data_IF_848522920405
#
_entry.id   IF_848522920405
#
_cell.length_a   1.000
_cell.length_b   1.000
_cell.length_c   1.000
_cell.angle_alpha   90.00
_cell.angle_beta   90.00
_cell.angle_gamma   90.00
#
_symmetry.space_group_name_H-M   'P 1'
#
loop_
_entity.id
_entity.type
_entity.pdbx_description
1 polymer ?
#
# COMPACT_ATOMS: atom_id res chain seq x y z
N UNK A 1 32.56 45.94 36.01
CA UNK A 1 31.08 45.76 35.25
C UNK A 1 31.21 45.54 33.50
N UNK A 2 30.93 44.21 33.35
CA UNK A 2 29.96 43.68 32.19
C UNK A 2 31.51 43.52 31.07
N UNK A 3 31.57 42.84 30.31
CA UNK A 3 30.74 41.48 29.50
C UNK A 3 31.71 40.26 29.25
N UNK A 4 30.84 39.19 29.99
CA UNK A 4 30.81 37.71 29.64
C UNK A 4 29.71 37.05 29.05
N UNK A 5 29.60 37.42 27.46
CA UNK A 5 28.76 36.45 26.83
C UNK A 5 28.73 36.45 25.72
N UNK A 6 28.33 35.14 25.20
CA UNK A 6 28.07 35.16 23.42
C UNK A 6 29.34 34.42 22.96
N UNK A 7 30.33 33.43 22.66
CA UNK A 7 31.13 33.28 21.77
C UNK A 7 31.36 31.71 21.10
N UNK A 8 30.84 30.59 22.42
CA UNK A 8 30.89 29.24 22.39
C UNK A 8 29.20 28.36 21.36
N UNK A 9 28.52 29.61 21.14
CA UNK A 9 27.12 28.98 20.85
C UNK A 9 27.03 28.75 19.14
N UNK A 10 27.64 29.79 18.99
CA UNK A 10 27.33 29.47 16.84
C UNK A 10 28.04 28.05 16.18
N UNK A 11 28.90 27.79 17.08
CA UNK A 11 29.42 26.51 16.53
C UNK A 11 28.64 25.12 15.93
N UNK A 12 28.56 25.36 17.84
CA UNK A 12 27.82 24.09 18.57
C UNK A 12 26.14 23.90 17.90
N UNK A 13 25.86 25.01 17.82
CA UNK A 13 24.68 24.78 17.33
C UNK A 13 24.49 24.64 15.99
N UNK A 14 25.41 25.17 14.80
CA UNK A 14 25.21 25.09 13.58
C UNK A 14 25.84 23.26 13.30
N UNK A 15 26.47 22.65 13.98
CA UNK A 15 26.84 21.16 14.23
C UNK A 15 25.89 20.71 14.88
N UNK A 16 24.77 20.81 15.73
CA UNK A 16 23.58 20.36 15.79
C UNK A 16 22.62 20.59 15.33
N UNK A 17 22.58 21.70 14.10
CA UNK A 17 21.78 21.61 12.68
C UNK A 17 22.09 20.81 12.26
N UNK A 18 23.11 20.99 11.54
CA UNK A 18 23.81 19.79 10.63
C UNK A 18 23.69 18.20 10.55
N UNK A 19 23.92 17.96 12.28
CA UNK A 19 23.56 16.43 12.57
C UNK A 19 22.46 16.05 13.17
N UNK A 20 21.22 16.90 13.54
CA UNK A 20 20.32 17.07 13.89
C UNK A 20 19.17 16.97 12.88
N UNK A 21 19.02 17.99 12.19
CA UNK A 21 18.00 18.09 10.77
C UNK A 21 18.49 16.90 9.69
N UNK A 22 19.38 16.32 9.73
CA UNK A 22 18.80 14.96 8.30
C UNK A 22 18.73 14.06 9.38
N UNK A 23 18.61 13.78 10.76
CA UNK A 23 18.72 12.65 11.07
C UNK A 23 16.78 12.67 11.66
N UNK A 24 16.40 14.30 11.46
CA UNK A 24 14.73 14.40 11.47
C UNK A 24 14.35 14.08 10.09
N UNK A 25 15.21 14.74 9.40
CA UNK A 25 14.37 14.08 8.01
C UNK A 25 14.08 13.08 7.34
N UNK A 26 15.56 12.07 7.76
CA UNK A 26 15.30 10.97 7.59
C UNK A 26 14.18 9.78 8.45
N UNK A 27 13.90 10.73 9.35
CA UNK A 27 12.38 9.48 10.37
C UNK A 27 11.47 9.65 9.67
N UNK A 28 10.66 10.39 9.23
CA UNK A 28 9.42 10.91 8.67
C UNK A 28 9.22 9.57 7.71
N UNK A 29 8.24 9.19 8.92
CA UNK A 29 7.36 7.75 8.15
C UNK A 29 6.55 8.16 6.87
N UNK A 30 7.02 7.55 5.48
CA UNK A 30 6.10 7.92 4.48
C UNK A 30 4.67 7.39 4.62
N UNK A 31 3.90 8.12 4.54
CA UNK A 31 2.15 8.14 4.98
C UNK A 31 2.15 7.29 4.29
N UNK A 32 1.66 5.80 4.23
CA UNK A 32 1.30 4.55 3.09
C UNK A 32 -0.22 5.15 3.20
N UNK A 33 -0.76 4.96 2.18
CA UNK A 33 -2.29 4.69 1.50
C UNK A 33 -2.49 3.00 2.29
N UNK A 34 -3.46 3.46 3.40
CA UNK A 34 -4.35 1.51 3.96
C UNK A 34 -5.47 1.61 3.43
N UNK A 35 -6.06 0.63 2.58
CA UNK A 35 -7.20 0.76 1.44
C UNK A 35 -7.63 -0.74 1.50
N UNK A 36 -8.82 -0.82 2.59
CA UNK A 36 -9.75 -1.88 3.21
C UNK A 36 -9.86 -2.58 2.15
N UNK A 37 -10.17 -4.74 2.41
CA UNK A 37 -10.74 -5.48 1.52
C UNK A 37 -12.47 -5.06 1.78
N UNK A 38 -12.59 -5.52 0.49
CA UNK A 38 -14.02 -5.36 0.13
C UNK A 38 -14.51 -6.72 -1.16
N UNK A 39 -15.33 -7.42 -0.49
CA UNK A 39 -16.12 -8.69 -0.93
C UNK A 39 -16.83 -8.64 -1.91
N UNK A 40 -16.40 -9.06 -3.20
CA UNK A 40 -17.58 -8.79 -4.15
C UNK A 40 -18.75 -9.66 -3.57
N UNK A 41 -19.82 -8.29 -4.29
CA UNK A 41 -20.86 -9.06 -3.73
C UNK A 41 -21.80 -10.26 -4.49
N UNK A 42 -22.71 -11.06 -4.34
CA UNK A 42 -23.14 -11.73 -4.90
C UNK A 42 -22.26 -12.87 -5.77
N UNK A 43 -20.79 -12.97 -5.04
CA UNK A 43 -19.91 -13.80 -6.06
C UNK A 43 -20.14 -15.39 -6.27
N UNK A 44 -20.74 -16.08 -4.87
CA UNK A 44 -20.97 -17.13 -4.89
C UNK A 44 -21.83 -17.44 -5.69
N UNK A 45 -23.05 -16.59 -5.62
CA UNK A 45 -24.00 -16.83 -6.67
C UNK A 45 -24.15 -17.36 -8.15
N UNK A 46 -23.13 -16.31 -8.50
CA UNK A 46 -22.68 -16.41 -9.62
C UNK A 46 -21.73 -17.80 -9.94
N UNK A 47 -21.13 -18.56 -8.92
CA UNK A 47 -20.00 -19.40 -9.33
C UNK A 47 -18.99 -18.77 -8.61
N UNK A 48 -18.33 -17.44 -8.77
CA UNK A 48 -16.94 -16.55 -8.45
C UNK A 48 -16.65 -16.80 -7.10
N UNK A 49 -15.20 -18.01 -6.95
CA UNK A 49 -14.97 -17.95 -6.12
C UNK A 49 -13.33 -18.10 -6.03
N UNK A 50 -12.39 -18.17 -4.88
CA UNK A 50 -11.49 -18.88 -4.64
C UNK A 50 -11.15 -20.11 -4.96
N UNK A 51 -9.49 -20.69 -4.90
CA UNK A 51 -9.49 -21.53 -5.09
C UNK A 51 -10.06 -22.24 -3.65
N UNK A 52 -9.87 -22.28 -2.64
CA UNK A 52 -10.62 -22.61 -1.31
C UNK A 52 -12.05 -22.53 -1.16
N UNK A 53 -12.88 -21.96 -2.25
CA UNK A 53 -14.25 -21.54 -2.03
C UNK A 53 -14.59 -20.50 -1.37
N UNK A 54 -13.91 -19.82 -0.67
CA UNK A 54 -13.81 -17.96 0.00
C UNK A 54 -14.06 -17.14 -1.53
N UNK A 55 -14.88 -16.19 -0.72
CA UNK A 55 -15.66 -15.31 -1.28
C UNK A 55 -14.07 -14.57 -2.07
N UNK A 56 -14.26 -14.23 -3.60
CA UNK A 56 -13.38 -12.79 -3.72
C UNK A 56 -13.32 -11.73 -3.73
N UNK A 57 -12.29 -10.89 -3.36
CA UNK A 57 -12.15 -9.80 -2.91
C UNK A 57 -11.47 -8.29 -3.42
N UNK A 58 -11.33 -7.47 -3.58
CA UNK A 58 -10.76 -6.41 -4.19
C UNK A 58 -10.68 -4.97 -2.88
N UNK A 59 -9.60 -4.23 -3.27
CA UNK A 59 -9.17 -2.82 -2.41
C UNK A 59 -9.62 -1.62 -3.58
N UNK A 60 -10.52 -0.59 -2.80
CA UNK A 60 -10.70 0.41 -3.66
C UNK A 60 -10.79 1.43 -2.82
N UNK A 61 -9.32 2.60 -3.43
CA UNK A 61 -9.21 3.53 -3.35
C UNK A 61 -10.46 4.66 -4.49
N UNK A 62 -10.30 6.30 -4.23
CA UNK A 62 -11.43 6.39 -5.16
C UNK A 62 -10.41 7.79 -5.71
N UNK A 63 -10.09 8.19 -6.58
CA UNK A 63 -9.73 8.51 -7.50
C UNK A 63 -10.15 10.22 -7.17
N UNK A 64 -8.87 11.09 -7.35
CA UNK A 64 -9.56 12.20 -6.94
C UNK A 64 -9.23 13.37 -7.93
N UNK A 65 -9.52 14.63 -8.47
CA UNK A 65 -9.06 15.53 -9.41
C UNK A 65 -9.51 15.01 -10.62
N UNK A 66 -8.87 15.43 -11.91
CA UNK A 66 -8.79 14.76 -12.89
C UNK A 66 -8.93 13.06 -13.21
N UNK A 67 -8.76 12.77 -12.12
CA UNK A 67 -8.49 10.60 -12.31
C UNK A 67 -9.97 10.63 -11.57
N UNK A 68 -10.68 11.34 -10.74
CA UNK A 68 -12.13 10.88 -10.30
C UNK A 68 -12.81 10.06 -10.98
N UNK A 69 -12.28 9.74 -12.35
CA UNK A 69 -13.55 9.23 -13.44
C UNK A 69 -12.50 8.16 -14.35
N UNK A 70 -11.30 8.08 -14.34
CA UNK A 70 -10.31 7.36 -14.46
C UNK A 70 -10.49 6.09 -13.93
N UNK A 71 -10.08 4.60 -14.44
CA UNK A 71 -9.80 3.91 -13.95
C UNK A 71 -8.56 2.98 -13.85
N UNK A 72 -7.91 2.82 -13.20
CA UNK A 72 -6.46 2.10 -13.14
C UNK A 72 -7.04 0.05 -12.42
N UNK A 73 -6.69 -0.37 -13.11
CA UNK A 73 -6.83 -2.08 -12.41
C UNK A 73 -5.47 -2.72 -12.78
N UNK A 74 -5.03 -3.36 -11.39
CA UNK A 74 -3.68 -4.03 -11.21
C UNK A 74 -4.34 -4.88 -10.53
N UNK A 75 -3.77 -6.35 -11.12
CA UNK A 75 -3.73 -7.67 -11.02
C UNK A 75 -2.30 -8.15 -10.01
N UNK A 76 -2.53 -8.87 -8.83
CA UNK A 76 -1.52 -9.43 -7.85
C UNK A 76 -0.99 -10.63 -8.93
N UNK A 77 0.10 -10.34 -9.48
CA UNK A 77 0.85 -11.58 -9.53
C UNK A 77 1.26 -13.34 -8.51
N UNK A 78 2.30 -13.81 -8.82
CA UNK A 78 2.45 -14.80 -8.08
C UNK A 78 2.92 -16.38 -8.50
N UNK A 79 2.94 -16.52 -9.89
CA UNK A 79 2.94 -17.74 -10.50
C UNK A 79 0.89 -18.46 -10.03
N UNK A 80 1.39 -19.69 -10.80
CA UNK A 80 -0.07 -20.81 -10.84
C UNK A 80 0.33 -22.15 -10.42
N UNK A 81 -0.44 -22.85 -10.20
CA UNK A 81 -0.61 -24.04 -10.13
C UNK A 81 -0.94 -25.08 -11.25
N UNK A 82 -0.50 -26.03 -11.48
CA UNK A 82 -0.58 -27.10 -12.37
C UNK A 82 -1.04 -28.29 -12.33
N UNK A 83 -1.46 -28.78 -10.98
CA UNK A 83 -1.77 -29.87 -10.98
C UNK A 83 -2.91 -29.74 -9.61
N UNK A 84 -3.71 -30.91 -9.27
CA UNK A 84 -4.66 -31.16 -8.12
C UNK A 84 -4.06 -31.03 -6.98
N UNK A 85 -2.94 -31.43 -6.60
CA UNK A 85 -2.32 -31.42 -5.50
C UNK A 85 -1.56 -30.26 -5.01
N UNK A 86 -1.14 -29.86 -5.97
CA UNK A 86 -0.20 -28.62 -6.21
C UNK A 86 -1.21 -27.12 -5.86
N UNK A 87 -2.82 -27.48 -6.85
CA UNK A 87 -3.65 -26.37 -6.22
C UNK A 87 -4.14 -26.31 -4.86
N UNK A 88 -4.27 -27.43 -4.37
CA UNK A 88 -4.97 -27.65 -3.42
C UNK A 88 -4.45 -27.61 -1.74
N UNK A 89 -2.97 -27.33 -2.20
CA UNK A 89 -1.90 -26.82 -1.24
C UNK A 89 -1.81 -25.55 -1.40
N UNK A 90 -1.62 -25.16 -2.85
CA UNK A 90 -1.90 -23.56 -2.91
C UNK A 90 -3.28 -22.73 -2.24
N UNK A 91 -4.66 -23.30 -2.07
CA UNK A 91 -5.33 -23.16 -1.42
C UNK A 91 -5.99 -22.73 0.16
N UNK A 92 -4.67 -23.33 0.68
CA UNK A 92 -4.01 -23.15 1.69
C UNK A 92 -3.40 -21.75 2.47
N UNK A 93 -2.68 -21.58 0.90
CA UNK A 93 -2.26 -20.12 1.23
C UNK A 93 -2.64 -18.81 1.05
N UNK A 94 -2.22 -17.00 1.07
CA UNK A 94 -2.97 -16.02 0.49
C UNK A 94 -2.85 -16.37 -0.77
N UNK A 95 -2.99 -16.89 -1.39
CA UNK A 95 -3.00 -16.59 -3.01
C UNK A 95 -3.75 -17.76 -3.76
N UNK A 96 -4.69 -18.46 -2.99
CA UNK A 96 -5.63 -19.16 -2.73
C UNK A 96 -7.27 -19.11 -1.87
N UNK A 97 -6.85 -18.41 -0.94
CA UNK A 97 -7.80 -18.18 -0.06
C UNK A 97 -7.78 -16.71 0.47
N UNK A 98 -8.98 -15.76 0.61
CA UNK A 98 -9.77 -14.75 1.05
C UNK A 98 -8.91 -14.77 2.52
N UNK A 99 -9.48 -16.23 3.53
CA UNK A 99 -9.09 -16.14 4.71
C UNK A 99 -7.93 -15.95 4.93
N UNK A 100 -6.54 -16.64 4.41
CA UNK A 100 -5.40 -16.03 4.59
C UNK A 100 -4.72 -14.77 4.12
N UNK A 101 -5.35 -13.99 3.25
CA UNK A 101 -5.21 -12.42 3.16
C UNK A 101 -5.25 -11.68 4.05
N UNK A 102 -3.99 -10.42 3.72
CA UNK A 102 -4.13 -9.07 4.99
C UNK A 102 -5.56 -8.63 4.40
N UNK A 103 -6.24 -7.98 5.11
CA UNK A 103 -7.34 -7.48 5.59
C UNK A 103 -7.29 -6.23 4.59
N UNK A 104 -6.12 -5.45 4.42
CA UNK A 104 -5.35 -4.00 3.74
C UNK A 104 -4.47 -4.31 3.24
N UNK A 105 -4.60 -3.32 1.90
CA UNK A 105 -3.16 -3.37 1.29
C UNK A 105 -3.10 -1.99 1.42
N UNK A 106 -1.33 -2.25 0.75
CA UNK A 106 -0.42 -0.99 1.12
C UNK A 106 -0.59 -0.24 0.02
N UNK A 107 -1.20 1.29 -0.48
CA UNK A 107 -0.90 1.70 -1.96
C UNK A 107 0.79 2.63 -1.86
N UNK A 108 1.26 1.98 -2.77
CA UNK A 108 2.48 2.64 -3.18
C UNK A 108 2.95 2.70 -4.79
N UNK A 109 3.66 3.18 -5.15
CA UNK A 109 4.24 3.33 -6.59
C UNK A 109 3.28 4.18 -7.41
N UNK A 110 2.93 3.53 -8.70
CA UNK A 110 1.53 4.04 -9.52
C UNK A 110 0.34 3.85 -8.60
N UNK A 111 0.22 2.79 -7.17
CA UNK A 111 -1.05 2.96 -6.48
C UNK A 111 -1.06 4.22 -5.43
N UNK A 112 0.03 5.22 -5.60
CA UNK A 112 0.14 6.04 -4.24
C UNK A 112 -0.84 7.18 -4.43
N UNK A 113 -1.79 8.12 -3.51
CA UNK A 113 -2.17 8.50 -3.87
C UNK A 113 -1.17 10.38 -3.45
N UNK A 114 -0.27 9.95 -3.44
CA UNK A 114 1.39 10.93 -3.44
C UNK A 114 1.35 11.30 -4.47
N UNK A 115 1.36 12.75 -5.21
CA UNK A 115 1.63 13.50 -6.43
C UNK A 115 3.33 12.81 -7.11
N UNK A 116 4.11 13.21 -6.01
CA UNK A 116 5.35 12.73 -6.23
C UNK A 116 5.54 11.43 -6.39
N UNK A 117 4.71 10.13 -6.36
CA UNK A 117 5.10 8.90 -6.39
C UNK A 117 4.28 8.57 -7.71
N UNK A 118 2.73 9.35 -7.81
CA UNK A 118 2.13 9.23 -8.66
C UNK A 118 1.28 10.69 -9.09
N UNK A 119 1.92 11.22 -10.11
CA UNK A 119 1.75 12.08 -10.77
C UNK A 119 0.32 12.04 -11.43
N UNK A 120 -0.15 11.03 -11.91
CA UNK A 120 -1.53 10.36 -12.25
C UNK A 120 -2.63 10.27 -11.07
N UNK A 121 -4.03 10.96 -11.14
CA UNK A 121 -4.81 11.09 -10.61
C UNK A 121 -6.02 9.77 -10.06
N UNK A 122 -5.51 8.46 -10.67
CA UNK A 122 -6.31 7.46 -10.75
C UNK A 122 -6.27 6.65 -9.74
N UNK A 123 -7.20 6.13 -9.19
CA UNK A 123 -6.78 4.92 -8.82
C UNK A 123 -7.63 4.06 -7.48
N UNK A 124 -8.14 2.39 -8.36
CA UNK A 124 -8.65 1.23 -7.70
C UNK A 124 -7.64 0.44 -7.71
N UNK A 125 -7.76 -0.83 -6.91
CA UNK A 125 -6.70 -1.72 -6.98
C UNK A 125 -7.75 -2.99 -6.85
N UNK A 126 -7.88 -4.04 -7.52
CA UNK A 126 -7.94 -5.45 -7.50
C UNK A 126 -7.44 -6.14 -7.64
N UNK A 127 -7.06 -6.37 -6.11
CA UNK A 127 -6.25 -7.84 -5.86
C UNK A 127 -7.10 -8.74 -5.83
N UNK A 128 -6.69 -9.52 -6.70
CA UNK A 128 -6.92 -11.22 -6.26
C UNK A 128 -8.58 -11.72 -6.57
N UNK A 129 -8.68 -11.50 -8.15
CA UNK A 129 -9.88 -12.20 -8.72
C UNK A 129 -8.78 -13.39 -8.98
N UNK A 130 -8.69 -14.16 -8.33
CA UNK A 130 -8.32 -15.58 -8.36
C UNK A 130 -9.17 -16.59 -7.95
#
# INVERSE_FOLDING_TARGET
MKSCKTRTNIFAICIVLLTCAPWIVYSVPEKFLLVNMTFVPNAKAQGAVCLDGSLPAYHLHRGFGSGARNWLLQFEGGGWCNDVESCLERARSRRGSTKYMNRWAVFSGILSNNASLNPGTDLFFLPDLI
#
